data_IF_199828631340
#
_entry.id   IF_199828631340
#
_cell.length_a   1.000
_cell.length_b   1.000
_cell.length_c   1.000
_cell.angle_alpha   90.00
_cell.angle_beta   90.00
_cell.angle_gamma   90.00
#
_symmetry.space_group_name_H-M   'P 1'
#
loop_
_entity.id
_entity.type
_entity.pdbx_description
1 polymer ?
#
# COMPACT_ATOMS: atom_id res chain seq x y z
N UNK A 1 16.79 6.62 7.42
CA UNK A 1 16.00 7.31 7.94
C UNK A 1 14.64 6.36 9.15
N UNK A 2 14.25 5.82 7.60
CA UNK A 2 13.12 5.06 7.94
C UNK A 2 13.06 3.46 8.69
N UNK A 3 14.01 3.08 8.04
CA UNK A 3 14.18 1.70 8.57
C UNK A 3 14.71 1.99 10.40
N UNK A 4 15.61 2.89 10.52
CA UNK A 4 15.70 3.32 11.94
C UNK A 4 14.58 3.69 12.91
N UNK A 5 13.81 4.42 12.29
CA UNK A 5 12.21 4.71 13.05
C UNK A 5 11.42 3.49 12.71
N UNK A 6 12.14 1.57 13.05
CA UNK A 6 11.74 0.29 12.92
C UNK A 6 11.06 0.36 11.69
N UNK A 7 10.16 1.04 10.68
CA UNK A 7 9.60 0.87 9.42
C UNK A 7 10.30 0.54 8.54
N UNK A 8 9.66 -0.60 8.04
CA UNK A 8 10.15 -1.72 6.93
C UNK A 8 9.58 -1.78 5.82
N UNK A 9 9.79 -2.34 4.68
CA UNK A 9 8.96 -2.59 3.78
C UNK A 9 9.82 -3.10 2.59
N UNK A 10 9.22 -3.57 1.29
CA UNK A 10 9.72 -4.00 0.09
C UNK A 10 10.52 -2.87 -0.59
N UNK A 11 12.35 -3.13 -0.58
CA UNK A 11 12.83 -2.88 -1.53
C UNK A 11 12.70 -2.23 -2.72
N UNK A 12 13.04 -0.36 -2.96
CA UNK A 12 13.08 0.12 -4.28
C UNK A 12 13.61 -0.80 -5.64
N UNK A 13 13.02 -1.10 -6.63
CA UNK A 13 13.87 -1.54 -7.55
C UNK A 13 13.82 -0.19 -8.91
N UNK A 14 14.52 0.55 -9.49
CA UNK A 14 14.88 1.35 -10.74
C UNK A 14 14.21 0.32 -11.12
N UNK A 15 13.37 1.41 -12.62
CA UNK A 15 12.88 2.76 -12.39
C UNK A 15 11.12 2.77 -11.50
N UNK A 16 10.41 1.31 -11.51
CA UNK A 16 9.33 1.63 -11.36
C UNK A 16 8.97 0.87 -9.82
N UNK A 17 10.22 0.96 -8.59
CA UNK A 17 10.01 0.58 -7.63
C UNK A 17 9.04 -0.37 -7.25
N UNK A 18 8.24 -0.68 -6.89
CA UNK A 18 7.18 -1.74 -6.93
C UNK A 18 6.24 -1.61 -7.85
N UNK A 19 6.06 -1.19 -8.60
CA UNK A 19 4.66 -1.12 -9.53
C UNK A 19 4.62 -2.54 -10.44
N UNK A 20 5.35 -2.92 -11.18
CA UNK A 20 5.38 -4.27 -11.56
C UNK A 20 5.17 -5.32 -10.33
N UNK A 21 5.07 -5.64 -9.41
CA UNK A 21 5.20 -6.09 -8.04
C UNK A 21 3.71 -5.82 -7.36
N UNK A 22 2.83 -5.13 -7.47
CA UNK A 22 1.91 -4.78 -7.52
C UNK A 22 0.97 -5.52 -8.41
N UNK A 23 0.82 -4.86 -9.72
CA UNK A 23 0.55 -4.99 -10.85
C UNK A 23 0.36 -6.81 -10.78
N UNK A 24 1.63 -7.33 -10.75
CA UNK A 24 1.24 -8.78 -11.04
C UNK A 24 0.64 -9.48 -9.64
N UNK A 25 0.54 -8.61 -8.86
CA UNK A 25 -0.02 -9.33 -7.41
C UNK A 25 -1.78 -9.24 -7.50
N UNK A 26 -1.96 -8.20 -8.25
CA UNK A 26 -3.26 -7.62 -8.55
C UNK A 26 -3.95 -8.68 -9.83
N UNK A 27 -2.95 -8.78 -10.57
CA UNK A 27 -3.47 -9.95 -12.20
C UNK A 27 -3.74 -11.46 -11.59
N UNK A 28 -2.75 -11.71 -10.49
CA UNK A 28 -2.95 -13.07 -9.92
C UNK A 28 -4.23 -13.14 -9.24
N UNK A 29 -4.66 -12.27 -8.80
CA UNK A 29 -5.85 -12.17 -7.46
C UNK A 29 -7.54 -12.40 -8.58
N UNK A 30 -6.78 -11.41 -9.72
CA UNK A 30 -8.32 -11.51 -11.06
C UNK A 30 -8.33 -13.01 -11.53
N UNK A 31 -7.15 -13.76 -11.76
CA UNK A 31 -7.27 -15.05 -12.33
C UNK A 31 -8.07 -15.84 -11.49
N UNK A 32 -8.11 -15.87 -10.07
CA UNK A 32 -8.99 -16.55 -9.18
C UNK A 32 -10.30 -16.53 -9.07
N UNK A 33 -11.09 -17.23 -9.79
CA UNK A 33 -12.69 -17.62 -9.12
C UNK A 33 -12.90 -17.01 -7.61
N UNK A 34 -13.44 -16.17 -6.88
CA UNK A 34 -14.49 -15.55 -5.52
C UNK A 34 -15.22 -16.68 -5.08
N UNK A 35 -14.63 -17.70 -4.31
CA UNK A 35 -15.21 -18.48 -3.34
C UNK A 35 -16.36 -17.74 -2.21
N UNK A 36 -17.73 -17.96 -2.64
CA UNK A 36 -18.86 -17.28 -1.86
C UNK A 36 -18.01 -17.20 -0.47
N UNK A 37 -17.56 -18.24 0.08
CA UNK A 37 -17.18 -18.09 1.49
C UNK A 37 -16.19 -17.03 2.24
N UNK A 38 -15.82 -16.12 0.73
CA UNK A 38 -14.49 -15.15 1.37
C UNK A 38 -14.91 -14.04 0.71
N UNK A 39 -16.10 -13.45 0.66
CA UNK A 39 -16.82 -11.63 0.59
C UNK A 39 -16.69 -11.31 1.63
N UNK A 40 -16.49 -11.79 3.26
CA UNK A 40 -15.87 -10.93 4.12
C UNK A 40 -14.43 -10.68 4.19
N UNK A 41 -13.62 -11.01 3.41
CA UNK A 41 -12.19 -10.83 3.00
C UNK A 41 -12.08 -9.99 1.93
N UNK A 42 -12.80 -8.58 1.73
CA UNK A 42 -12.37 -7.93 0.80
C UNK A 42 -10.91 -7.32 0.56
N UNK A 43 -10.01 -6.59 1.39
CA UNK A 43 -8.48 -6.65 1.67
C UNK A 43 -7.59 -7.39 0.52
N UNK A 44 -7.59 -8.66 1.02
CA UNK A 44 -6.56 -9.16 -0.05
C UNK A 44 -6.92 -9.45 -0.91
N UNK A 45 -8.56 -9.57 -2.04
CA UNK A 45 -8.53 -9.28 -2.92
C UNK A 45 -8.87 -7.82 -3.69
N UNK A 46 -8.91 -6.65 -3.38
CA UNK A 46 -8.53 -5.15 -3.73
C UNK A 46 -7.29 -4.64 -3.42
N UNK A 47 -6.50 -5.32 -2.70
CA UNK A 47 -5.46 -4.74 -2.10
C UNK A 47 -4.03 -5.95 -1.87
N UNK A 48 -4.22 -6.78 -2.79
CA UNK A 48 -3.46 -7.91 -2.44
C UNK A 48 -2.03 -7.90 -1.55
N UNK A 49 -1.09 -6.33 -2.75
CA UNK A 49 0.25 -6.32 -2.26
C UNK A 49 0.17 -5.75 -0.32
N UNK A 50 -1.10 -4.75 0.09
CA UNK A 50 -1.29 -4.39 0.90
C UNK A 50 -1.23 -5.45 2.50
N UNK A 51 -2.40 -6.02 1.72
CA UNK A 51 -2.24 -7.49 2.55
C UNK A 51 -1.42 -8.53 2.76
N UNK A 52 -0.42 -8.81 2.02
CA UNK A 52 0.62 -9.79 1.82
C UNK A 52 1.73 -8.71 2.57
N UNK A 53 1.47 -7.39 1.94
CA UNK A 53 2.72 -6.55 2.69
C UNK A 53 2.65 -5.82 4.87
N UNK A 54 1.10 -6.13 4.91
CA UNK A 54 1.03 -6.12 6.57
C UNK A 54 1.58 -7.24 7.39
N UNK A 55 1.29 -8.68 6.70
CA UNK A 55 1.46 -9.44 7.31
C UNK A 55 3.02 -9.89 7.35
N UNK A 56 4.14 -8.96 6.39
CA UNK A 56 5.55 -9.24 5.69
C UNK A 56 6.10 -8.24 6.70
N UNK A 57 5.59 -6.94 6.77
CA UNK A 57 6.24 -6.01 7.30
C UNK A 57 5.82 -5.13 8.42
N UNK A 58 4.60 -5.62 9.02
CA UNK A 58 3.82 -4.69 10.14
C UNK A 58 2.49 -3.88 9.41
N UNK A 59 1.98 -3.65 10.45
CA UNK A 59 1.11 -2.48 10.11
C UNK A 59 1.36 -1.35 9.39
N UNK A 60 2.67 -0.98 9.97
CA UNK A 60 3.09 0.23 9.18
C UNK A 60 4.35 0.10 8.66
N UNK A 61 4.52 0.09 7.16
CA UNK A 61 5.38 -0.14 5.93
C UNK A 61 5.34 1.08 4.89
N UNK A 62 6.66 0.85 4.32
CA UNK A 62 6.82 1.72 3.05
C UNK A 62 7.20 0.86 1.96
N UNK A 63 6.42 1.76 1.01
CA UNK A 63 6.68 0.63 -0.14
C UNK A 63 6.74 1.98 -1.53
N UNK A 64 7.02 1.89 -2.84
CA UNK A 64 7.35 2.52 -4.18
C UNK A 64 6.64 2.50 -5.07
N UNK A 65 5.82 3.13 -5.59
CA UNK A 65 5.03 3.81 -6.73
C UNK A 65 5.97 4.42 -7.37
N UNK A 66 6.31 3.77 -8.49
CA UNK A 66 7.63 4.16 -9.54
C UNK A 66 8.94 5.05 -8.26
N UNK A 67 9.52 6.17 -8.69
CA UNK A 67 10.31 6.45 -7.89
C UNK A 67 9.45 7.37 -6.80
N UNK A 68 8.10 7.35 -6.31
CA UNK A 68 8.01 7.87 -5.27
C UNK A 68 7.63 6.93 -3.97
N UNK A 69 8.06 7.12 -3.07
CA UNK A 69 7.79 6.02 -1.44
C UNK A 69 6.57 6.56 -1.01
N UNK A 70 5.78 5.90 -0.60
CA UNK A 70 4.21 5.80 -0.03
C UNK A 70 4.55 5.30 1.49
N UNK A 71 4.49 5.58 2.20
CA UNK A 71 4.26 5.30 3.61
C UNK A 71 2.64 4.91 4.22
N UNK A 72 2.39 3.68 4.46
CA UNK A 72 1.05 3.19 4.53
C UNK A 72 1.35 3.07 6.23
N UNK A 73 0.17 3.60 6.80
CA UNK A 73 -0.34 3.70 8.03
C UNK A 73 -1.87 3.29 8.82
N UNK A 74 -1.77 2.44 9.82
CA UNK A 74 -3.21 1.96 9.86
C UNK A 74 -3.61 2.72 11.14
N UNK A 75 -2.60 3.86 11.91
CA UNK A 75 -3.68 4.57 12.88
C UNK A 75 -4.04 5.74 12.25
N UNK A 76 -5.22 6.00 12.07
CA UNK A 76 -5.55 6.97 11.35
C UNK A 76 -5.77 8.61 11.84
N UNK A 77 -5.67 8.70 13.73
CA UNK A 77 -5.66 9.90 14.28
C UNK A 77 -3.92 10.73 13.90
N UNK A 78 -2.69 9.76 13.57
CA UNK A 78 -1.41 10.57 13.13
C UNK A 78 -2.16 11.35 11.63
N UNK A 79 -2.53 10.69 10.75
CA UNK A 79 -2.69 11.70 9.38
C UNK A 79 -3.88 12.59 9.57
N UNK A 80 -4.70 12.44 10.24
CA UNK A 80 -6.25 13.32 10.34
C UNK A 80 -5.98 14.13 11.25
N UNK A 81 -5.28 14.16 12.32
CA UNK A 81 -5.01 15.18 13.01
C UNK A 81 -3.79 16.29 12.60
N UNK A 82 -4.15 16.56 11.15
CA UNK A 82 -3.20 17.25 10.55
C UNK A 82 -3.40 19.11 10.55
N UNK A 83 -3.37 19.59 11.59
CA UNK A 83 -3.61 20.96 12.11
C UNK A 83 -2.72 21.73 11.21
N UNK A 84 -1.65 21.39 11.36
CA UNK A 84 -0.09 22.28 10.69
C UNK A 84 -0.53 22.21 9.65
N UNK A 85 -1.12 21.13 8.62
CA UNK A 85 -1.03 21.09 7.37
C UNK A 85 0.42 19.93 6.91
N UNK A 86 0.82 19.76 7.22
CA UNK A 86 2.19 18.91 7.75
C UNK A 86 2.30 17.62 6.29
N UNK A 87 0.85 17.01 6.00
CA UNK A 87 0.28 16.33 5.35
C UNK A 87 -0.55 16.89 4.00
N UNK A 88 -0.01 17.27 2.71
CA UNK A 88 -1.05 17.43 1.60
C UNK A 88 -1.61 16.43 1.12
N UNK A 89 -2.70 16.76 1.02
CA UNK A 89 -4.22 16.27 0.45
C UNK A 89 -3.40 16.70 -1.38
N UNK A 90 -3.76 15.15 -1.83
CA UNK A 90 -3.10 14.80 -3.34
C UNK A 90 -4.89 15.49 -3.86
N UNK A 91 -4.61 16.17 -5.02
CA UNK A 91 -5.34 16.74 -5.65
C UNK A 91 -6.47 15.90 -6.38
N UNK A 92 -8.09 15.70 -6.87
CA UNK A 92 -8.48 14.59 -6.99
C UNK A 92 -7.92 14.73 -8.68
N UNK A 93 -7.58 13.19 -8.72
CA UNK A 93 -6.93 12.87 -10.22
C UNK A 93 -8.16 12.30 -10.47
N UNK A 94 -9.34 13.44 -11.70
CA UNK A 94 -10.44 13.16 -12.18
C UNK A 94 -9.37 11.92 -12.98
N UNK A 95 -9.93 10.71 -13.41
CA UNK A 95 -9.86 9.74 -14.54
C UNK A 95 -10.87 10.18 -15.61
N UNK A 96 -10.19 10.91 -16.42
CA UNK A 96 -11.31 11.19 -17.76
C UNK A 96 -11.21 9.83 -19.10
#
# INVERSE_FOLDING_TARGET
>A
MMRSQGIKGPSYKFIHGNSKKIINMRTSVVSFPLELSHVHELLPRVQPHIHAWIKLYGMNFLFWQGPQALLVVTEPEQVLNNKNGEFRKRDPTFYI
#
